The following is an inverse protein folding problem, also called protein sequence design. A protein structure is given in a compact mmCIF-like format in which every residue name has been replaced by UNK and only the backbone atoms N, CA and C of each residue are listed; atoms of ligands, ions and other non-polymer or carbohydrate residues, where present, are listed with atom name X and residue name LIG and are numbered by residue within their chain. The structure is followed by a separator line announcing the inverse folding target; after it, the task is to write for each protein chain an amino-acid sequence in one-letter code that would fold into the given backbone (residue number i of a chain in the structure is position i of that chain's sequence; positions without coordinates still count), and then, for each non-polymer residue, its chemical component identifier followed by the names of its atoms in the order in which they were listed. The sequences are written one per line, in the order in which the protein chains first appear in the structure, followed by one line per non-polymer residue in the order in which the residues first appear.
data_IF_455783499753
#
_entry.id   IF_455783499753
#
_cell.length_a   1.000
_cell.length_b   1.000
_cell.length_c   1.000
_cell.angle_alpha   90.00
_cell.angle_beta   90.00
_cell.angle_gamma   90.00
#
_symmetry.space_group_name_H-M   'P 1'
#
loop_
_entity.id
_entity.type
_entity.pdbx_description
1 polymer ?
#
# COMPACT_ATOMS: atom_id res chain seq x y z
N UNK A 1 1.83 -15.15 23.30
CA UNK A 1 3.06 -14.51 23.51
C UNK A 1 3.65 -13.42 22.06
N UNK A 2 2.86 -14.14 21.17
CA UNK A 2 3.27 -13.64 19.77
C UNK A 2 2.73 -13.04 19.29
N UNK A 3 1.73 -12.47 19.63
CA UNK A 3 0.57 -12.21 18.70
C UNK A 3 0.51 -10.49 19.29
N UNK A 4 0.70 -10.38 20.54
CA UNK A 4 0.73 -8.47 21.00
C UNK A 4 1.86 -8.08 20.77
N UNK A 5 3.38 -8.52 19.78
CA UNK A 5 4.10 -8.34 19.83
C UNK A 5 4.38 -7.47 18.11
N UNK A 6 2.94 -8.01 16.97
CA UNK A 6 3.34 -8.04 15.91
C UNK A 6 2.99 -6.95 15.52
N UNK A 7 2.36 -5.60 15.69
CA UNK A 7 1.73 -4.49 15.43
C UNK A 7 1.27 -3.75 16.60
N UNK A 8 2.68 -3.29 17.54
CA UNK A 8 2.61 -2.19 18.24
C UNK A 8 3.08 -0.71 17.15
N UNK A 9 1.07 -0.61 17.31
CA UNK A 9 1.17 0.76 17.13
C UNK A 9 2.38 1.97 18.07
N UNK A 10 3.01 2.97 17.11
CA UNK A 10 3.88 3.96 18.16
C UNK A 10 3.17 4.33 19.12
N UNK A 11 3.99 4.68 20.34
CA UNK A 11 2.81 5.61 21.44
C UNK A 11 2.77 7.15 20.74
N UNK A 12 3.34 7.55 20.13
CA UNK A 12 3.16 8.82 19.44
C UNK A 12 2.08 8.96 18.41
N UNK A 13 1.46 7.65 17.82
CA UNK A 13 0.53 7.44 17.16
C UNK A 13 -0.71 7.51 18.08
N UNK A 14 -0.96 6.89 19.18
CA UNK A 14 -2.04 6.28 19.97
C UNK A 14 -2.38 8.02 20.66
N UNK A 15 -1.10 8.89 20.47
CA UNK A 15 -1.22 10.23 21.54
C UNK A 15 -2.14 11.35 20.09
N UNK A 16 -2.49 10.78 19.13
CA UNK A 16 -2.88 11.92 17.86
C UNK A 16 -4.49 11.97 18.16
N UNK A 17 -4.82 12.90 17.64
CA UNK A 17 -6.39 12.79 17.52
C UNK A 17 -6.80 12.10 16.55
N UNK A 18 -8.66 11.63 17.07
CA UNK A 18 -8.77 10.21 16.14
C UNK A 18 -8.21 10.75 14.59
N UNK A 19 -9.16 12.12 14.27
CA UNK A 19 -8.40 12.75 13.14
C UNK A 19 -7.61 12.14 12.33
N UNK A 20 -6.64 12.79 13.02
CA UNK A 20 -4.96 12.92 12.81
C UNK A 20 -4.60 11.22 12.12
N UNK A 21 -4.91 10.19 13.05
CA UNK A 21 -4.71 9.20 12.77
C UNK A 21 -5.64 8.12 11.51
N UNK A 22 -6.49 9.00 11.28
CA UNK A 22 -7.39 8.57 9.61
C UNK A 22 -6.65 9.27 8.77
N UNK A 23 -6.12 10.20 9.05
CA UNK A 23 -5.33 11.13 7.43
C UNK A 23 -4.16 10.59 7.62
N UNK A 24 -3.45 10.15 8.49
CA UNK A 24 -2.33 9.35 8.33
C UNK A 24 -2.24 8.06 8.03
N UNK A 25 -2.98 6.98 8.04
CA UNK A 25 -3.75 6.03 7.58
C UNK A 25 -3.80 6.03 6.08
N UNK A 26 -4.57 7.19 5.64
CA UNK A 26 -4.73 8.00 4.34
C UNK A 26 -3.51 8.00 3.61
N UNK A 27 -2.82 8.57 3.91
CA UNK A 27 -1.82 9.43 3.61
C UNK A 27 -0.63 7.78 3.41
N UNK A 28 -0.71 6.68 4.28
CA UNK A 28 0.47 5.59 4.22
C UNK A 28 -0.26 4.67 3.49
N UNK A 29 -1.50 4.75 3.08
CA UNK A 29 -2.23 3.70 2.04
C UNK A 29 -1.99 4.96 0.18
N UNK A 30 -2.06 5.87 0.45
CA UNK A 30 -1.79 6.50 -1.07
C UNK A 30 -0.36 6.81 -1.24
N UNK A 31 0.35 6.20 -0.31
CA UNK A 31 1.79 6.51 -0.71
C UNK A 31 2.42 4.93 -1.06
N UNK A 32 1.87 4.18 -0.38
CA UNK A 32 1.24 2.55 -0.89
C UNK A 32 0.98 2.31 -2.03
N UNK A 33 -0.14 2.69 -2.53
CA UNK A 33 -0.81 3.04 -3.96
C UNK A 33 0.57 3.50 -5.43
N UNK A 34 1.34 4.57 -4.54
CA UNK A 34 2.42 5.21 -5.62
C UNK A 34 3.30 4.25 -5.62
N UNK A 35 4.11 3.75 -4.88
CA UNK A 35 4.70 3.07 -5.20
C UNK A 35 4.77 1.70 -6.32
N UNK A 36 3.17 1.12 -5.93
CA UNK A 36 2.78 0.09 -6.42
C UNK A 36 2.77 0.59 -8.04
N UNK A 37 2.06 1.75 -8.07
CA UNK A 37 2.61 2.19 -9.38
C UNK A 37 3.63 2.73 -10.41
N UNK A 38 4.69 3.05 -9.38
CA UNK A 38 6.22 3.39 -9.67
C UNK A 38 6.84 2.17 -10.22
N UNK A 39 6.40 0.99 -9.38
CA UNK A 39 7.08 -0.53 -9.62
C UNK A 39 6.90 -0.83 -11.34
N UNK A 40 5.74 -0.64 -12.03
CA UNK A 40 4.82 -0.82 -13.02
C UNK A 40 5.57 -0.29 -14.39
N UNK A 41 6.06 1.36 -14.03
CA UNK A 41 7.42 2.28 -14.38
C UNK A 41 8.38 1.75 -14.72
N UNK A 42 9.11 1.33 -13.55
CA UNK A 42 10.50 1.53 -13.25
C UNK A 42 11.48 0.67 -13.16
N UNK A 43 9.97 -1.14 -13.66
CA UNK A 43 10.85 -2.42 -13.89
C UNK A 43 12.07 -2.39 -12.12
N UNK A 44 11.25 -2.45 -11.32
CA UNK A 44 12.31 -2.67 -10.04
C UNK A 44 12.17 -3.77 -9.70
N UNK A 45 11.71 -5.24 -10.06
CA UNK A 45 12.08 -6.51 -9.68
C UNK A 45 11.25 -6.58 -8.44
N UNK A 46 10.25 -5.96 -8.09
CA UNK A 46 9.25 -6.55 -7.03
C UNK A 46 9.43 -5.55 -5.69
N UNK A 47 10.37 -4.86 -5.53
CA UNK A 47 10.99 -3.92 -4.72
C UNK A 47 10.57 -3.05 -4.14
N UNK A 48 9.55 -2.11 -5.29
CA UNK A 48 8.84 -0.80 -4.71
C UNK A 48 7.09 -1.93 -3.92
N UNK A 49 6.85 -2.63 -4.41
CA UNK A 49 5.77 -3.76 -4.61
C UNK A 49 5.80 -4.35 -2.74
N UNK A 50 7.26 -4.36 -1.97
CA UNK A 50 7.41 -4.96 -0.32
C UNK A 50 7.31 -3.48 -0.28
N UNK A 51 7.49 -2.48 -0.30
CA UNK A 51 7.48 -1.26 0.14
C UNK A 51 5.93 -0.89 -0.07
N UNK A 52 5.28 -0.54 -0.67
CA UNK A 52 3.90 -0.87 -0.53
C UNK A 52 2.79 -1.30 0.17
N UNK A 53 3.36 -2.80 -0.08
CA UNK A 53 2.87 -3.86 0.83
C UNK A 53 3.12 -3.27 2.56
N UNK A 54 4.39 -2.70 3.09
CA UNK A 54 4.73 -2.29 4.12
C UNK A 54 3.86 -0.87 4.78
N UNK A 55 3.60 -0.26 3.41
CA UNK A 55 2.68 0.62 3.47
C UNK A 55 1.47 0.74 3.50
N UNK A 56 0.75 -0.36 3.36
CA UNK A 56 -0.66 -1.04 3.29
C UNK A 56 -0.61 -1.56 4.94
N UNK A 57 0.26 -2.26 5.31
CA UNK A 57 0.23 -2.69 6.67
C UNK A 57 0.32 -1.97 7.48
N UNK A 58 1.08 -0.78 7.69
CA UNK A 58 1.47 0.49 8.48
C UNK A 58 -0.01 1.10 8.14
N UNK A 59 -0.63 1.64 7.51
CA UNK A 59 -2.09 2.33 7.49
C UNK A 59 -3.28 1.49 8.09
N UNK A 60 -3.28 0.15 7.66
CA UNK A 60 -4.19 -0.86 8.38
C UNK A 60 -4.05 -0.70 9.98
N UNK A 61 -2.88 -0.58 10.57
CA UNK A 61 -2.34 -0.58 11.77
C UNK A 61 -2.57 0.77 12.51
N UNK A 62 -2.53 1.71 11.93
CA UNK A 62 -2.92 3.04 12.25
C UNK A 62 -4.30 3.44 12.16
N UNK A 63 -5.13 2.86 11.19
CA UNK A 63 -6.40 3.11 11.22
C UNK A 63 -7.00 1.89 12.38
N UNK A 64 -6.72 1.21 12.68
CA UNK A 64 -7.44 0.48 14.09
C UNK A 64 -7.43 1.26 15.44
N UNK A 65 -5.96 2.00 15.18
CA UNK A 65 -5.95 2.64 16.67
C UNK A 65 -7.30 4.11 16.51
N UNK A 66 -7.59 4.20 15.54
CA UNK A 66 -8.69 5.20 15.36
C UNK A 66 -10.27 4.51 15.77
N UNK A 67 -10.07 3.22 15.11
CA UNK A 67 -11.28 2.46 15.70
C UNK A 67 -11.44 1.02 14.65
N UNK A 68 -11.77 0.28 15.27
CA UNK A 68 -12.41 -1.20 14.76
C UNK A 68 -12.67 -1.08 13.08
N UNK A 69 -14.08 -0.04 12.99
CA UNK A 69 -14.50 -0.43 11.87
C UNK A 69 -14.15 0.29 10.71
N UNK A 70 -12.81 1.65 10.64
CA UNK A 70 -12.20 2.28 9.68
C UNK A 70 -11.30 1.27 9.95
N UNK A 71 -10.64 0.55 10.73
CA UNK A 71 -9.52 -0.42 10.47
C UNK A 71 -9.64 -1.49 9.43
N UNK A 72 -11.36 -2.18 9.42
CA UNK A 72 -11.89 -3.23 8.57
C UNK A 72 -12.10 -2.63 7.56
N UNK A 73 -12.49 -1.35 7.28
CA UNK A 73 -12.50 -0.34 5.92
C UNK A 73 -11.33 -0.36 5.22
N UNK A 74 -10.39 -0.08 5.66
CA UNK A 74 -8.73 0.01 5.22
C UNK A 74 -8.81 -1.18 4.74
N UNK A 75 -8.69 -2.76 5.30
CA UNK A 75 -8.60 -3.93 5.32
C UNK A 75 -9.13 -4.37 3.71
N UNK A 76 -10.64 -4.15 3.48
CA UNK A 76 -11.33 -4.29 2.49
C UNK A 76 -10.90 -3.08 1.55
N UNK A 77 -10.45 -2.12 1.18
CA UNK A 77 -9.45 -1.45 0.10
C UNK A 77 -8.81 -1.86 -0.22
N UNK A 78 -8.07 -1.87 0.66
CA UNK A 78 -6.42 -2.69 0.25
C UNK A 78 -6.00 -3.89 -1.20
N UNK A 79 -7.55 -5.19 -1.26
CA UNK A 79 -7.69 -5.49 -2.25
C UNK A 79 -8.39 -4.69 -3.32
N UNK A 80 -9.17 -3.85 -3.22
CA UNK A 80 -10.21 -3.19 -3.95
C UNK A 80 -9.13 -2.16 -4.83
N UNK A 81 -8.21 -1.62 -4.41
CA UNK A 81 -6.52 -1.23 -5.26
C UNK A 81 -6.23 -1.92 -5.73
N UNK A 82 -5.62 -2.99 -5.09
CA UNK A 82 -4.89 -3.73 -6.07
C UNK A 82 -5.41 -4.45 -7.33
N UNK A 83 -7.19 -4.56 -7.62
CA UNK A 83 -7.62 -4.81 -8.22
C UNK A 83 -7.59 -3.84 -9.40
N UNK A 84 -7.55 -2.64 -8.90
CA UNK A 84 -7.29 -1.31 -10.19
C UNK A 84 -6.16 -1.33 -10.43
N UNK A 85 -5.24 -1.14 -9.53
CA UNK A 85 -3.70 -0.88 -9.79
C UNK A 85 -2.92 -2.00 -11.06
N UNK A 86 -3.31 -3.07 -10.57
CA UNK A 86 -2.55 -4.12 -10.90
C UNK A 86 -2.89 -4.79 -12.60
N UNK A 87 -3.89 -4.18 -12.93
CA UNK A 87 -4.53 -4.62 -14.39
C UNK A 87 -4.14 -3.54 -15.16
N UNK A 88 -4.03 -2.20 -14.66
CA UNK A 88 -3.66 -1.02 -14.99
C UNK A 88 -2.13 -0.98 -15.13
N UNK A 89 -1.11 -1.59 -14.75
CA UNK A 89 0.14 -1.96 -14.56
C UNK A 89 0.21 -3.10 -16.06
N UNK A 90 -0.48 -3.68 -15.57
CA UNK A 90 -0.03 -5.05 -17.09
C UNK A 90 -0.81 -4.29 -18.27
N UNK A 91 -1.70 -3.58 -18.40
CA UNK A 91 -1.44 -3.29 -19.71
C UNK A 91 -0.93 -2.20 -20.02
N UNK A 92 0.04 -1.25 -18.96
CA UNK A 92 0.59 -0.37 -19.56
C UNK A 92 2.41 -1.21 -20.00
N UNK A 93 2.86 -1.95 -19.05
CA UNK A 93 3.94 -3.04 -19.65
C UNK A 93 3.70 -3.56 -21.30
N UNK A 94 2.63 -3.84 -21.33
CA UNK A 94 1.89 -4.73 -22.50
C UNK A 94 2.40 -3.42 -23.91
N UNK A 95 1.74 -2.50 -23.78
CA UNK A 95 2.00 -1.07 -24.29
C UNK A 95 3.86 -0.88 -24.60
N UNK A 96 4.76 -0.76 -23.42
CA UNK A 96 5.92 -0.36 -23.81
C UNK A 96 6.74 -1.48 -24.26
N UNK A 97 6.95 -0.49 -25.48
CA UNK A 97 7.89 -1.40 -26.15
C UNK A 97 9.38 -1.94 -25.82
N UNK A 98 9.79 -1.97 -24.08
CA UNK A 98 10.74 -2.29 -23.60
C UNK A 98 11.36 -3.44 -23.84
N UNK A 99 9.98 -4.05 -25.02
CA UNK A 99 11.48 -5.88 -25.47
C UNK A 99 11.66 -5.22 -26.72
N UNK A 100 12.98 -5.30 -26.85
CA UNK A 100 14.44 -5.51 -28.33
C UNK A 100 12.80 -6.51 -28.74
N UNK A 101 12.56 -5.20 -29.83
CA UNK A 101 12.38 -6.34 -31.46
C UNK A 101 13.52 -6.74 -31.91
N UNK A 102 13.85 -8.28 -31.21
CA UNK A 102 14.99 -8.60 -32.04
C UNK A 102 14.27 -8.51 -33.85
N UNK A 103 14.70 -7.57 -34.74
CA UNK A 103 14.77 -7.51 -36.17
C UNK A 103 15.57 -8.56 -36.57
N UNK A 104 14.89 -9.73 -37.31
CA UNK A 104 14.84 -11.15 -37.94
C UNK A 104 15.20 -10.34 -39.34
#
# INVERSE_FOLDING_TARGET
MIAEALVAVPDQVQALDPWAQVLTAIGLLAMGAAFLIVEFLVISWGVLTIAAAACAFAACAVAFAASPAIGWAFVAACPVLSVVIVPWGFRQMERSRAVPKVEI
#
